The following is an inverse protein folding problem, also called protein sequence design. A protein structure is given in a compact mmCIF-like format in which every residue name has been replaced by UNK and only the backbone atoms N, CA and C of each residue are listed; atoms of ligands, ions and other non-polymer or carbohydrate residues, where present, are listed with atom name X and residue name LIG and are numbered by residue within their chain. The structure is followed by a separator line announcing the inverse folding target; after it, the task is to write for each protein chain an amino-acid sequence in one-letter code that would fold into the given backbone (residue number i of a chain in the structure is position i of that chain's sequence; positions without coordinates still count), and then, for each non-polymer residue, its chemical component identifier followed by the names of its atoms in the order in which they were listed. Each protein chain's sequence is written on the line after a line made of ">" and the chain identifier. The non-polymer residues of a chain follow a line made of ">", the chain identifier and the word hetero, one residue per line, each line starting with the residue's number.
data_IF_369195077953
#
_entry.id   IF_369195077953
#
_cell.length_a   1.000
_cell.length_b   1.000
_cell.length_c   1.000
_cell.angle_alpha   90.00
_cell.angle_beta   90.00
_cell.angle_gamma   90.00
#
_symmetry.space_group_name_H-M   'P 1'
#
loop_
_entity.id
_entity.type
_entity.pdbx_description
1 polymer ?
#
# COMPACT_ATOMS: atom_id res chain seq x y z
N UNK A 1 -23.20 -9.27 17.08
CA UNK A 1 -22.15 -10.12 16.69
C UNK A 1 -21.75 -10.12 15.16
N UNK A 2 -22.92 -10.98 15.03
CA UNK A 2 -22.50 -11.49 13.60
C UNK A 2 -22.43 -10.76 11.99
N UNK A 3 -23.61 -9.68 12.18
CA UNK A 3 -23.92 -7.98 11.56
C UNK A 3 -21.92 -7.52 11.40
N UNK A 4 -21.66 -7.08 12.55
CA UNK A 4 -20.32 -6.26 12.72
C UNK A 4 -19.37 -6.97 12.15
N UNK A 5 -19.00 -8.49 12.09
CA UNK A 5 -18.41 -9.52 11.14
C UNK A 5 -18.44 -9.22 10.24
N UNK A 6 -19.60 -9.33 9.30
CA UNK A 6 -20.07 -9.28 8.09
C UNK A 6 -19.84 -8.14 7.47
N UNK A 7 -19.63 -6.68 8.09
CA UNK A 7 -19.58 -5.59 7.69
C UNK A 7 -17.85 -5.30 8.02
N UNK A 8 -17.58 -5.97 8.50
CA UNK A 8 -15.77 -5.72 8.60
C UNK A 8 -15.17 -6.37 7.78
N UNK A 9 -15.50 -8.17 6.96
CA UNK A 9 -15.11 -8.64 6.25
C UNK A 9 -15.01 -7.97 5.09
N UNK A 10 -16.29 -7.40 4.64
CA UNK A 10 -16.75 -6.30 3.98
C UNK A 10 -15.72 -5.10 3.69
N UNK A 11 -15.42 -4.63 4.49
CA UNK A 11 -14.51 -3.41 4.44
C UNK A 11 -12.87 -3.84 4.49
N UNK A 12 -12.59 -5.03 5.01
CA UNK A 12 -11.36 -5.54 4.25
C UNK A 12 -11.46 -5.87 3.17
N UNK A 13 -11.96 -6.83 2.65
CA UNK A 13 -12.30 -7.35 1.30
C UNK A 13 -12.46 -6.62 0.36
N UNK A 14 -13.66 -5.64 0.41
CA UNK A 14 -13.59 -4.64 -0.45
C UNK A 14 -12.30 -3.47 -0.89
N UNK A 15 -11.46 -3.78 -0.31
CA UNK A 15 -10.08 -2.78 0.08
C UNK A 15 -10.36 -1.35 0.66
N UNK A 16 -11.43 -1.03 1.56
CA UNK A 16 -11.63 0.20 1.73
C UNK A 16 -10.71 -0.11 2.76
N UNK A 17 -10.07 -0.43 4.26
CA UNK A 17 -9.24 -0.50 5.08
C UNK A 17 -7.95 0.10 4.73
N UNK A 18 -7.30 -0.74 3.35
CA UNK A 18 -5.99 -0.25 2.79
C UNK A 18 -5.87 1.22 2.28
N UNK A 19 -7.00 1.47 1.67
CA UNK A 19 -7.06 2.80 0.40
C UNK A 19 -7.42 3.93 1.88
N UNK A 20 -7.67 3.83 3.35
CA UNK A 20 -7.35 4.46 4.05
C UNK A 20 -6.10 5.01 4.97
N UNK A 21 -5.62 3.73 4.84
CA UNK A 21 -4.14 3.67 4.77
C UNK A 21 -2.98 4.00 4.24
N UNK A 22 -3.54 4.19 3.43
CA UNK A 22 -2.48 4.95 1.59
C UNK A 22 -3.12 6.29 1.53
N UNK A 23 -4.28 6.82 2.27
CA UNK A 23 -4.96 7.82 2.14
C UNK A 23 -4.17 8.72 3.30
N UNK A 24 -4.02 7.89 4.50
CA UNK A 24 -3.44 8.28 5.90
C UNK A 24 -2.00 8.84 5.42
N UNK A 25 -1.20 7.67 4.39
CA UNK A 25 0.15 8.36 4.08
C UNK A 25 0.54 9.58 3.19
N UNK A 26 -0.46 9.82 2.82
CA UNK A 26 -0.78 10.92 1.66
C UNK A 26 -1.10 12.00 2.92
N UNK A 27 -1.71 12.26 3.39
CA UNK A 27 -1.77 12.89 4.93
C UNK A 27 -0.88 13.16 5.71
N UNK A 28 0.00 12.22 5.71
CA UNK A 28 0.88 12.28 6.86
C UNK A 28 1.99 13.25 5.91
N UNK A 29 2.40 12.93 4.59
CA UNK A 29 3.21 14.02 3.52
C UNK A 29 2.58 15.60 3.46
N UNK A 30 1.43 14.98 3.52
CA UNK A 30 0.77 17.11 3.24
C UNK A 30 1.13 17.69 4.72
N UNK A 31 1.06 17.04 6.19
CA UNK A 31 1.53 17.31 7.49
C UNK A 31 3.20 18.03 7.14
N UNK A 32 3.79 17.01 6.67
CA UNK A 32 5.02 17.34 7.03
C UNK A 32 5.42 18.23 5.69
N UNK A 33 5.15 18.59 4.90
CA UNK A 33 5.68 19.59 4.00
C UNK A 33 4.61 20.75 4.16
N UNK A 34 3.69 21.17 5.11
CA UNK A 34 2.80 22.19 4.91
C UNK A 34 1.82 21.92 4.03
N UNK A 35 1.63 21.05 3.59
CA UNK A 35 0.33 21.34 2.80
C UNK A 35 -0.97 21.47 2.66
N UNK A 36 -1.56 22.41 2.04
CA UNK A 36 -3.17 22.62 2.26
C UNK A 36 -3.63 20.78 1.77
N UNK A 37 -5.18 20.66 2.69
CA UNK A 37 -5.47 19.43 1.98
C UNK A 37 -6.16 19.12 0.54
N UNK A 38 -5.49 18.87 -0.58
CA UNK A 38 -6.06 18.53 -1.72
C UNK A 38 -6.94 17.42 -2.45
N UNK A 39 -8.67 17.92 -1.57
CA UNK A 39 -9.36 17.16 -1.76
C UNK A 39 -9.80 15.66 -2.95
N UNK A 40 -9.29 16.66 -4.11
CA UNK A 40 -9.81 15.70 -5.45
C UNK A 40 -8.54 14.52 -5.28
N UNK A 41 -7.54 15.19 -5.58
CA UNK A 41 -6.41 14.99 -5.61
C UNK A 41 -6.43 13.48 -4.04
N UNK A 42 -6.47 13.68 -3.10
CA UNK A 42 -6.69 12.96 -1.92
C UNK A 42 -7.66 11.66 -1.95
N UNK A 43 -8.99 11.42 -2.42
CA UNK A 43 -10.48 11.49 -3.47
C UNK A 43 -9.68 10.63 -4.21
N UNK A 44 -9.31 10.73 -5.28
CA UNK A 44 -8.53 10.21 -6.70
C UNK A 44 -7.89 8.72 -6.09
N UNK A 45 -6.19 9.65 -5.09
CA UNK A 45 -5.40 8.32 -4.65
C UNK A 45 -6.63 7.47 -3.43
N UNK A 46 -7.46 7.85 -2.94
CA UNK A 46 -8.23 6.89 -2.62
C UNK A 46 -9.24 5.77 -3.00
N UNK A 47 -9.74 5.98 -3.85
CA UNK A 47 -10.88 5.06 -4.78
C UNK A 47 -9.71 4.56 -5.96
N UNK A 48 -8.95 5.08 -5.89
CA UNK A 48 -7.83 4.54 -7.28
C UNK A 48 -7.26 3.40 -6.36
N UNK A 49 -6.86 3.50 -4.70
CA UNK A 49 -6.61 2.80 -4.29
C UNK A 49 -7.37 1.32 -4.27
N UNK A 50 -8.34 1.35 -3.79
CA UNK A 50 -9.56 0.15 -4.04
C UNK A 50 -9.84 0.21 -5.29
N UNK A 51 -9.83 0.61 -6.78
CA UNK A 51 -10.11 0.13 -7.99
C UNK A 51 -8.62 -0.76 -7.91
N UNK A 52 -7.73 -0.49 -7.71
CA UNK A 52 -6.43 -0.61 -8.25
C UNK A 52 -5.97 -2.10 -7.58
N UNK A 53 -6.14 -2.24 -6.14
CA UNK A 53 -6.36 -3.53 -5.23
C UNK A 53 -7.41 -4.44 -5.43
N UNK A 54 -8.64 -4.00 -5.91
CA UNK A 54 -9.47 -5.03 -5.98
C UNK A 54 -9.66 -5.73 -7.41
N UNK A 55 -9.18 -4.54 -8.42
CA UNK A 55 -8.65 -5.39 -9.47
C UNK A 55 -7.31 -6.62 -9.88
N UNK A 56 -6.36 -6.40 -8.70
CA UNK A 56 -4.99 -7.47 -8.07
C UNK A 56 -5.96 -8.49 -7.28
N UNK A 57 -6.98 -8.12 -6.48
CA UNK A 57 -7.39 -9.28 -5.87
C UNK A 57 -8.51 -10.22 -6.85
N UNK A 58 -9.37 -9.76 -7.57
CA UNK A 58 -10.51 -10.24 -8.39
C UNK A 58 -10.46 -10.08 -9.66
N UNK A 59 -9.39 -9.94 -10.66
CA UNK A 59 -8.90 -9.82 -11.43
C UNK A 59 -8.72 -11.61 -12.17
N UNK A 60 -8.29 -12.25 -11.45
CA UNK A 60 -8.08 -14.31 -12.17
C UNK A 60 -9.61 -14.92 -11.93
N UNK A 61 -10.26 -14.25 -10.79
CA UNK A 61 -11.40 -15.17 -10.14
C UNK A 61 -12.47 -14.36 -11.13
N UNK A 62 -12.97 -13.33 -11.84
CA UNK A 62 -13.88 -13.03 -12.64
C UNK A 62 -13.38 -13.61 -13.85
N UNK A 63 -11.87 -13.72 -14.43
CA UNK A 63 -12.00 -14.34 -15.73
C UNK A 63 -12.44 -15.83 -15.54
N UNK A 64 -12.08 -16.77 -14.75
CA UNK A 64 -12.78 -18.38 -14.70
C UNK A 64 -14.00 -18.42 -14.35
N UNK A 65 -14.39 -17.64 -13.02
CA UNK A 65 -15.84 -18.09 -12.93
C UNK A 65 -16.96 -17.08 -13.01
N UNK A 66 -17.10 -16.87 -13.87
CA UNK A 66 -18.48 -15.44 -14.33
C UNK A 66 -19.68 -15.68 -13.80
N UNK A 67 -19.91 -17.18 -14.47
CA UNK A 67 -21.08 -17.71 -13.56
C UNK A 67 -21.89 -18.06 -12.29
N UNK A 68 -20.83 -18.31 -11.43
CA UNK A 68 -20.49 -18.82 -10.11
C UNK A 68 -20.19 -18.01 -8.49
N UNK A 69 -20.07 -16.54 -9.15
CA UNK A 69 -19.82 -16.13 -8.07
C UNK A 69 -20.60 -15.66 -7.25
N UNK A 70 -20.29 -16.16 -5.54
CA UNK A 70 -20.91 -15.94 -4.36
C UNK A 70 -21.50 -14.21 -4.42
N UNK A 71 -22.67 -14.17 -4.01
CA UNK A 71 -23.66 -12.59 -3.85
C UNK A 71 -22.43 -11.70 -2.86
N UNK A 72 -21.59 -12.02 -2.08
CA UNK A 72 -20.56 -11.24 -1.61
C UNK A 72 -19.49 -10.69 -2.70
N UNK A 73 -19.11 -11.95 -3.57
CA UNK A 73 -18.25 -11.14 -4.72
C UNK A 73 -18.74 -10.44 -5.50
N UNK A 74 -20.21 -10.19 -5.97
CA UNK A 74 -20.93 -9.36 -6.90
C UNK A 74 -20.97 -7.73 -6.11
N UNK A 75 -21.20 -8.22 -5.26
CA UNK A 75 -21.53 -6.53 -4.06
C UNK A 75 -20.18 -6.00 -4.31
N UNK A 76 -18.83 -6.22 -3.83
CA UNK A 76 -17.57 -6.23 -3.98
C UNK A 76 -17.15 -5.37 -5.60
N UNK A 77 -17.72 -6.22 -6.20
CA UNK A 77 -17.76 -5.63 -8.10
C UNK A 77 -18.38 -4.67 -8.04
N UNK A 78 -19.56 -4.05 -7.28
CA UNK A 78 -20.65 -3.24 -7.78
C UNK A 78 -19.61 -1.86 -7.24
N UNK A 79 -19.31 -2.37 -5.95
CA UNK A 79 -18.59 -1.00 -5.14
C UNK A 79 -16.92 -0.96 -5.64
N UNK A 80 -16.66 -1.74 -6.10
CA UNK A 80 -15.52 -1.19 -6.81
C UNK A 80 -15.85 -0.60 -8.64
N UNK A 81 -17.05 -0.73 -9.22
CA UNK A 81 -17.44 0.35 -10.25
C UNK A 81 -17.82 1.08 -9.68
N UNK A 82 -18.49 1.61 -8.63
CA UNK A 82 -18.26 2.81 -8.57
C UNK A 82 -17.23 3.77 -7.75
N UNK A 83 -16.44 2.47 -6.90
CA UNK A 83 -14.80 3.32 -6.91
C UNK A 83 -14.37 3.92 -8.21
N UNK A 84 -14.59 3.18 -8.76
CA UNK A 84 -13.80 3.41 -10.38
C UNK A 84 -14.53 4.64 -11.25
N UNK A 85 -16.09 4.65 -11.21
CA UNK A 85 -16.10 5.95 -11.26
C UNK A 85 -16.05 7.21 -11.11
N UNK A 86 -15.78 6.70 -9.32
CA UNK A 86 -15.69 7.95 -8.62
C UNK A 86 -13.87 8.54 -9.03
N UNK A 87 -13.14 7.48 -8.73
CA UNK A 87 -11.36 7.68 -9.04
C UNK A 87 -11.44 8.28 -10.58
N UNK A 88 -12.56 7.97 -11.84
CA UNK A 88 -12.44 9.00 -12.88
C UNK A 88 -12.64 10.12 -12.95
N UNK A 89 -13.90 10.62 -11.76
CA UNK A 89 -14.55 12.04 -11.88
C UNK A 89 -12.89 12.24 -10.60
N UNK A 90 -12.73 12.30 -10.30
CA UNK A 90 -11.17 13.26 -9.28
C UNK A 90 -10.50 13.15 -10.09
N UNK A 91 -9.92 12.40 -10.73
CA UNK A 91 -8.99 12.06 -12.26
C UNK A 91 -8.86 13.40 -13.09
N UNK A 92 -10.10 13.67 -13.61
CA UNK A 92 -10.48 14.94 -14.21
C UNK A 92 -10.57 15.89 -13.54
N UNK A 93 -10.60 16.37 -12.13
CA UNK A 93 -10.19 17.60 -11.94
C UNK A 93 -8.61 17.88 -11.22
N UNK A 94 -7.61 17.02 -11.91
CA UNK A 94 -6.02 16.87 -11.06
C UNK A 94 -5.90 17.74 -12.59
N UNK A 95 -4.75 18.52 -12.34
CA UNK A 95 -3.92 19.05 -13.16
C UNK A 95 -3.31 17.94 -14.17
N UNK A 96 -3.27 18.35 -15.74
CA UNK A 96 -2.52 17.42 -16.62
C UNK A 96 -0.97 17.34 -16.40
N UNK A 97 -0.39 18.33 -15.76
CA UNK A 97 0.96 18.40 -15.28
C UNK A 97 1.41 16.98 -14.58
N UNK A 98 0.19 16.92 -13.39
CA UNK A 98 0.46 16.20 -12.70
C UNK A 98 -0.13 14.63 -12.89
N UNK A 99 -1.03 14.53 -13.42
CA UNK A 99 -1.45 13.33 -14.43
C UNK A 99 -0.59 12.62 -15.25
N UNK A 100 0.45 13.68 -15.62
CA UNK A 100 1.56 12.85 -16.46
C UNK A 100 2.29 11.86 -15.76
N UNK A 101 2.91 12.37 -14.13
CA UNK A 101 3.61 11.95 -13.07
C UNK A 101 3.18 10.62 -12.64
N UNK A 102 1.73 10.93 -12.63
CA UNK A 102 1.06 9.85 -11.95
C UNK A 102 0.85 8.58 -13.20
N UNK A 103 0.76 8.80 -14.56
CA UNK A 103 0.88 8.31 -15.70
C UNK A 103 1.89 6.35 -15.28
N UNK A 104 2.96 6.58 -15.34
CA UNK A 104 3.60 5.78 -15.22
C UNK A 104 3.34 4.59 -13.79
N UNK A 105 2.56 5.26 -12.82
CA UNK A 105 2.36 4.33 -11.75
C UNK A 105 1.54 3.63 -11.85
N UNK A 106 0.40 3.77 -12.35
CA UNK A 106 -1.25 3.61 -12.88
C UNK A 106 -0.23 2.52 -13.89
N UNK A 107 0.20 2.83 -15.19
CA UNK A 107 1.10 1.46 -15.79
C UNK A 107 1.73 0.21 -15.27
N UNK A 108 2.41 0.65 -13.94
CA UNK A 108 3.22 0.03 -13.17
C UNK A 108 2.20 -1.26 -12.24
N UNK A 109 1.20 -0.65 -11.69
CA UNK A 109 0.03 -1.25 -11.62
C UNK A 109 -0.75 -1.84 -11.99
N UNK A 110 -1.15 -2.07 -13.63
CA UNK A 110 -1.68 -2.79 -14.37
C UNK A 110 -0.98 -4.17 -14.70
N UNK A 111 0.40 -3.50 -14.89
CA UNK A 111 1.65 -4.69 -15.48
C UNK A 111 2.14 -5.13 -14.09
N UNK A 112 1.47 -5.25 -12.69
CA UNK A 112 1.81 -5.63 -11.91
C UNK A 112 0.78 -7.25 -11.64
N UNK A 113 -0.40 -6.82 -12.47
CA UNK A 113 -1.57 -7.53 -11.90
C UNK A 113 -1.72 -8.88 -13.41
N UNK A 114 -1.20 -7.92 -14.75
CA UNK A 114 -1.71 -8.19 -16.20
C UNK A 114 -0.03 -8.64 -16.77
N UNK A 115 0.58 -10.19 -17.14
CA UNK A 115 1.14 -10.52 -17.97
C UNK A 115 1.16 -9.73 -18.73
N UNK A 116 2.73 -8.88 -19.86
CA UNK A 116 2.93 -8.13 -20.24
C UNK A 116 3.12 -7.95 -21.51
N UNK A 117 4.29 -9.18 -21.79
CA UNK A 117 4.41 -9.93 -23.18
C UNK A 117 4.31 -10.98 -23.48
N UNK A 118 3.61 -11.24 -24.64
CA UNK A 118 3.32 -12.79 -25.86
C UNK A 118 4.38 -14.00 -25.99
N UNK A 119 5.04 -13.86 -24.33
CA UNK A 119 6.09 -14.81 -24.52
C UNK A 119 6.68 -14.67 -23.10
N UNK A 120 6.33 -13.89 -21.97
CA UNK A 120 6.49 -13.84 -20.24
C UNK A 120 4.99 -14.21 -20.18
N UNK A 121 4.88 -15.82 -19.62
CA UNK A 121 3.45 -16.27 -18.75
C UNK A 121 2.97 -15.75 -17.57
N UNK A 122 4.35 -14.87 -17.29
CA UNK A 122 4.60 -14.00 -15.53
C UNK A 122 4.24 -13.27 -15.46
N UNK A 123 3.43 -12.33 -14.58
CA UNK A 123 3.21 -11.13 -13.81
C UNK A 123 4.23 -10.71 -13.15
N UNK A 124 4.61 -9.24 -12.79
CA UNK A 124 5.17 -8.91 -12.16
C UNK A 124 5.06 -9.42 -10.52
N UNK A 125 3.89 -9.74 -9.81
CA UNK A 125 3.44 -10.39 -8.95
C UNK A 125 3.74 -11.67 -8.55
N UNK A 126 4.21 -12.30 -9.51
CA UNK A 126 4.84 -13.64 -9.76
C UNK A 126 6.60 -13.62 -9.75
N UNK A 127 7.11 -12.33 -9.75
CA UNK A 127 8.15 -12.17 -9.90
C UNK A 127 8.59 -12.11 -8.41
N UNK A 128 8.68 -13.17 -7.81
CA UNK A 128 9.36 -13.40 -5.58
C UNK A 128 9.85 -12.03 -5.29
N UNK A 129 10.91 -11.28 -5.19
CA UNK A 129 11.49 -10.21 -4.75
C UNK A 129 10.83 -9.21 -5.34
N UNK A 130 10.44 -8.64 -6.39
CA UNK A 130 10.29 -7.74 -8.16
C UNK A 130 8.92 -7.47 -7.23
N UNK A 131 8.18 -8.78 -6.92
CA UNK A 131 6.66 -7.97 -6.30
C UNK A 131 6.20 -6.96 -5.70
N UNK A 132 7.02 -7.33 -4.41
CA UNK A 132 7.10 -6.36 -2.66
C UNK A 132 8.01 -4.86 -3.61
N UNK A 133 8.96 -4.21 -4.41
CA UNK A 133 9.68 -3.70 -4.77
C UNK A 133 8.70 -2.93 -5.35
N UNK A 134 7.98 -3.32 -6.31
CA UNK A 134 6.66 -2.61 -7.02
C UNK A 134 6.15 -1.61 -6.34
N UNK A 135 5.03 -2.65 -5.43
CA UNK A 135 4.28 -2.11 -4.73
C UNK A 135 4.75 -1.18 -3.73
N UNK A 136 6.02 -1.03 -2.87
CA UNK A 136 6.57 -0.08 -2.65
C UNK A 136 6.72 1.05 -2.96
N UNK A 137 7.40 1.06 -4.40
CA UNK A 137 7.36 2.29 -5.08
C UNK A 137 6.64 2.87 -5.77
N UNK A 138 5.26 2.65 -5.94
CA UNK A 138 3.94 3.08 -6.17
C UNK A 138 3.56 3.23 -5.28
N UNK A 139 3.43 2.65 -4.02
CA UNK A 139 3.37 3.68 -2.84
C UNK A 139 3.88 4.84 -2.72
N UNK A 140 5.25 4.77 -2.56
CA UNK A 140 6.01 5.62 -2.27
C UNK A 140 5.69 6.87 -3.49
N UNK A 141 5.32 7.08 -4.81
CA UNK A 141 5.34 7.34 -5.61
C UNK A 141 3.75 8.30 -5.19
N UNK A 142 2.80 7.84 -5.14
CA UNK A 142 1.40 7.94 -4.67
C UNK A 142 1.47 8.77 -4.05
N UNK A 143 1.94 8.51 -2.30
CA UNK A 143 1.82 9.00 -1.27
C UNK A 143 2.95 10.31 -0.81
N UNK A 144 4.10 10.05 -1.20
CA UNK A 144 5.07 11.30 -1.37
C UNK A 144 5.53 12.00 -2.70
N UNK A 145 5.39 11.30 -3.66
CA UNK A 145 6.27 12.58 -4.86
C UNK A 145 4.57 13.09 -5.48
N UNK A 146 3.91 12.17 -5.97
CA UNK A 146 1.99 12.88 -6.40
C UNK A 146 1.75 14.59 -5.53
N UNK A 147 1.32 14.18 -4.50
CA UNK A 147 1.20 15.55 -3.74
C UNK A 147 1.82 16.73 -4.10
N UNK A 148 3.20 16.43 -3.94
CA UNK A 148 4.47 17.57 -3.55
C UNK A 148 4.14 17.89 -5.07
N UNK A 149 4.64 16.85 -6.51
CA UNK A 149 4.57 17.43 -7.79
C UNK A 149 3.08 18.16 -8.22
N UNK A 150 1.78 17.76 -7.39
CA UNK A 150 0.89 18.63 -7.55
C UNK A 150 0.27 19.97 -6.72
N UNK A 151 1.70 20.69 -6.06
CA UNK A 151 1.62 21.75 -5.96
C UNK A 151 2.92 22.33 -6.15
N UNK A 152 2.96 22.03 -7.37
CA UNK A 152 4.32 22.36 -8.04
C UNK A 152 5.82 22.81 -7.16
N UNK A 153 6.30 21.47 -6.37
CA UNK A 153 7.40 21.38 -5.53
C UNK A 153 8.19 20.88 -6.38
N UNK A 154 9.65 21.62 -6.47
CA UNK A 154 10.75 20.68 -7.09
C UNK A 154 11.51 19.93 -6.19
N UNK A 155 11.99 18.82 -6.92
CA UNK A 155 12.18 17.49 -6.71
C UNK A 155 13.47 17.88 -6.23
N UNK A 156 13.42 18.08 -4.54
CA UNK A 156 15.06 18.33 -3.74
C UNK A 156 15.14 16.94 -3.22
N UNK A 157 16.31 16.93 -2.68
CA UNK A 157 17.31 16.05 -1.88
C UNK A 157 16.03 15.58 -0.74
N UNK A 158 16.15 16.82 -0.29
CA UNK A 158 14.83 16.15 0.69
C UNK A 158 12.92 15.22 0.74
N UNK A 159 13.07 15.83 -0.64
CA UNK A 159 11.81 14.64 -1.42
C UNK A 159 12.30 13.97 -1.53
N UNK A 160 13.89 13.14 -1.92
CA UNK A 160 13.55 12.10 -2.33
C UNK A 160 14.77 11.16 -1.07
N UNK A 161 14.49 12.18 -0.14
CA UNK A 161 14.64 11.51 1.39
C UNK A 161 13.87 10.43 1.73
N UNK A 162 12.34 11.54 1.50
CA UNK A 162 11.17 11.19 1.84
C UNK A 162 10.91 9.88 1.37
N UNK A 163 10.91 10.07 -0.25
CA UNK A 163 10.65 9.07 -1.06
C UNK A 163 11.42 8.18 -0.70
N UNK A 164 12.15 7.47 -0.43
CA UNK A 164 13.17 6.31 -0.03
C UNK A 164 12.64 5.82 1.62
N UNK A 165 12.63 6.85 2.10
CA UNK A 165 11.84 6.68 3.44
C UNK A 165 10.31 5.49 3.50
N UNK A 166 9.66 6.50 2.70
CA UNK A 166 8.78 6.06 2.52
C UNK A 166 8.40 4.60 1.77
N UNK A 167 9.39 4.35 0.63
CA UNK A 167 9.61 3.17 -0.07
C UNK A 167 9.61 1.56 1.27
N UNK A 168 10.94 2.48 2.05
CA UNK A 168 11.65 1.16 2.96
C UNK A 168 10.56 0.57 3.88
N UNK A 169 9.66 1.69 4.34
CA UNK A 169 8.48 1.53 5.21
C UNK A 169 7.01 0.47 5.03
N UNK A 170 7.20 0.73 3.74
CA UNK A 170 6.18 0.14 2.70
C UNK A 170 6.50 -1.33 2.72
N UNK A 171 7.65 -1.62 2.12
CA UNK A 171 8.45 -2.95 2.12
C UNK A 171 8.18 -3.51 3.64
N UNK A 172 8.65 -2.85 4.43
CA UNK A 172 8.81 -3.78 5.80
C UNK A 172 6.78 -3.52 6.22
N UNK A 173 6.03 -3.00 5.85
CA UNK A 173 4.62 -3.19 6.18
C UNK A 173 3.90 -4.39 5.22
N UNK A 174 4.90 -4.59 4.63
CA UNK A 174 4.35 -5.48 3.16
C UNK A 174 4.89 -6.87 3.94
N UNK A 175 6.06 -7.28 5.29
CA UNK A 175 6.40 -8.65 5.38
C UNK A 175 5.58 -9.04 6.25
N UNK A 176 4.72 -8.73 7.51
CA UNK A 176 4.20 -9.80 7.77
C UNK A 176 2.77 -10.36 6.93
N UNK A 177 2.49 -10.38 5.76
CA UNK A 177 1.59 -10.52 4.82
C UNK A 177 2.19 -11.88 4.32
N UNK A 178 3.46 -11.58 3.68
CA UNK A 178 4.44 -12.72 3.10
C UNK A 178 4.56 -13.98 4.11
N UNK A 179 5.03 -13.04 5.08
CA UNK A 179 5.12 -14.13 6.36
C UNK A 179 3.84 -14.95 6.70
N UNK A 180 2.55 -14.66 6.78
CA UNK A 180 1.36 -15.41 6.31
C UNK A 180 1.25 -16.40 5.64
N UNK A 181 1.56 -15.93 4.31
CA UNK A 181 1.15 -16.29 3.18
C UNK A 181 2.53 -17.24 2.90
N UNK A 182 3.27 -17.76 3.28
CA UNK A 182 4.42 -18.65 3.07
C UNK A 182 3.58 -20.15 2.64
N UNK A 183 2.72 -20.36 3.43
CA UNK A 183 2.10 -21.73 3.89
C UNK A 183 1.24 -22.01 2.29
N UNK A 184 0.81 -20.83 1.88
CA UNK A 184 -0.12 -20.89 0.40
C UNK A 184 0.65 -20.38 -0.77
N UNK A 185 1.66 -20.09 -0.54
CA UNK A 185 2.29 -19.30 -1.92
C UNK A 185 3.04 -20.38 -2.80
N UNK A 186 3.04 -20.63 -3.81
CA UNK A 186 3.22 -21.66 -4.97
C UNK A 186 5.05 -21.67 -4.63
N UNK A 187 5.61 -23.07 -4.79
CA UNK A 187 7.20 -23.51 -4.53
C UNK A 187 7.78 -22.92 -5.17
N UNK A 188 7.52 -22.30 -6.60
CA UNK A 188 8.27 -21.25 -7.32
C UNK A 188 8.15 -19.51 -7.18
N UNK A 189 7.16 -19.61 -5.98
CA UNK A 189 7.57 -18.06 -5.62
C UNK A 189 8.01 -17.71 -4.05
N UNK A 190 9.32 -17.34 -4.79
CA UNK A 190 10.46 -17.55 -3.88
C UNK A 190 10.43 -16.24 -3.15
N UNK A 191 9.36 -16.12 -2.19
CA UNK A 191 9.06 -14.92 -1.63
C UNK A 191 10.05 -14.77 -0.35
N UNK A 192 10.37 -13.48 0.07
CA UNK A 192 11.59 -13.02 1.30
C UNK A 192 11.22 -14.26 2.22
N UNK A 193 10.23 -14.18 3.02
CA UNK A 193 10.53 -15.28 4.00
C UNK A 193 10.64 -16.69 3.42
N UNK A 194 10.07 -17.22 2.31
CA UNK A 194 10.71 -18.68 1.85
C UNK A 194 11.75 -18.85 1.23
N UNK A 195 12.77 -17.50 0.68
CA UNK A 195 13.98 -17.68 0.65
C UNK A 195 14.79 -17.57 1.89
N UNK A 196 14.59 -16.98 2.82
CA UNK A 196 15.95 -16.98 4.24
C UNK A 196 15.00 -17.02 5.78
N UNK A 197 13.93 -17.90 5.42
CA UNK A 197 13.24 -17.99 6.55
C UNK A 197 12.32 -16.83 7.40
N UNK A 198 11.57 -16.97 8.06
CA UNK A 198 10.31 -15.98 9.38
C UNK A 198 11.36 -15.45 10.05
N UNK A 199 12.43 -15.91 10.60
CA UNK A 199 13.28 -15.31 11.58
C UNK A 199 14.27 -13.74 11.03
N UNK A 200 15.00 -14.39 10.00
CA UNK A 200 15.62 -13.99 8.87
C UNK A 200 15.33 -12.42 8.41
N UNK A 201 13.59 -12.78 7.99
CA UNK A 201 12.84 -11.58 7.50
C UNK A 201 12.34 -10.56 8.26
N UNK A 202 12.06 -11.08 9.59
CA UNK A 202 12.07 -10.34 10.44
C UNK A 202 13.27 -9.41 11.20
N UNK A 203 14.19 -9.90 11.04
CA UNK A 203 15.85 -8.95 11.20
C UNK A 203 15.84 -8.52 10.05
N UNK A 204 15.53 -8.57 9.27
CA UNK A 204 15.62 -7.60 7.69
C UNK A 204 14.75 -6.58 7.73
N UNK A 205 13.37 -6.71 8.44
CA UNK A 205 12.57 -5.86 8.47
C UNK A 205 12.81 -5.13 9.53
N UNK A 206 13.42 -5.29 10.82
CA UNK A 206 14.04 -4.11 11.78
C UNK A 206 15.38 -3.22 11.06
N UNK A 207 15.84 -4.35 10.48
CA UNK A 207 16.93 -3.17 10.16
C UNK A 207 16.93 -2.38 9.30
N UNK A 208 15.90 -2.33 8.37
CA UNK A 208 14.84 -1.76 7.16
C UNK A 208 14.04 0.09 8.16
N UNK A 209 13.78 -0.88 9.25
CA UNK A 209 12.59 -0.09 9.77
C UNK A 209 14.06 0.94 10.55
N UNK A 210 15.38 0.33 11.21
CA UNK A 210 16.57 1.20 11.61
C UNK A 210 16.81 2.56 10.81
N UNK A 211 16.95 2.05 9.33
CA UNK A 211 17.35 2.78 8.27
C UNK A 211 16.35 3.60 7.81
N UNK A 212 14.51 3.45 8.08
CA UNK A 212 13.99 4.70 7.89
C UNK A 212 13.89 5.46 9.10
N UNK A 213 14.55 5.24 10.20
CA UNK A 213 14.59 5.99 11.37
C UNK A 213 15.76 7.28 11.28
N UNK A 214 16.76 6.16 11.16
CA UNK A 214 18.15 7.39 10.81
C UNK A 214 17.26 8.20 9.66
N UNK A 215 16.72 7.83 8.94
CA UNK A 215 16.16 9.01 7.11
C UNK A 215 15.44 10.00 8.39
N UNK A 216 14.20 9.76 8.95
CA UNK A 216 13.70 10.80 9.76
C UNK A 216 14.23 11.76 10.46
N UNK A 217 15.31 11.27 11.17
CA UNK A 217 16.01 12.45 11.75
C UNK A 217 17.00 13.56 11.09
N UNK A 218 17.45 12.51 9.74
CA UNK A 218 17.91 13.31 8.62
C UNK A 218 16.68 14.37 7.66
N UNK A 219 15.42 14.02 8.22
CA UNK A 219 14.85 15.00 7.21
C UNK A 219 14.59 15.99 8.05
N UNK A 220 13.75 15.89 9.00
CA UNK A 220 13.12 16.65 10.10
C UNK A 220 13.89 16.75 11.55
N UNK A 221 14.05 18.26 11.96
CA UNK A 221 14.34 18.13 13.27
C UNK A 221 13.57 18.64 14.36
N UNK A 222 11.67 18.37 14.33
CA UNK A 222 10.95 19.00 14.65
C UNK A 222 10.64 17.70 15.52
N UNK A 223 9.97 18.38 17.20
CA UNK A 223 9.42 16.84 17.39
C UNK A 223 8.00 16.77 17.67
N UNK A 224 7.30 17.57 16.98
CA UNK A 224 5.70 17.55 16.37
C UNK A 224 5.70 16.08 15.19
N UNK A 225 6.66 16.02 14.81
CA UNK A 225 6.92 14.97 13.60
C UNK A 225 7.76 13.40 13.92
N UNK A 226 8.57 14.18 14.92
CA UNK A 226 9.67 12.57 15.29
C UNK A 226 9.07 11.63 16.02
N UNK A 227 8.12 12.54 17.45
CA UNK A 227 7.03 11.56 18.42
C UNK A 227 6.29 10.90 17.92
N UNK A 228 5.18 11.57 16.75
CA UNK A 228 4.44 10.52 16.24
C UNK A 228 5.26 9.37 15.38
N UNK A 229 6.22 9.83 14.68
CA UNK A 229 7.37 8.58 13.87
C UNK A 229 7.75 7.30 14.98
N UNK A 230 8.11 8.17 15.89
CA UNK A 230 8.58 6.80 17.07
C UNK A 230 7.70 6.14 17.30
N UNK A 231 6.64 6.43 17.74
CA UNK A 231 5.27 5.66 17.83
C UNK A 231 5.09 4.89 17.14
N UNK A 232 5.00 5.42 15.73
CA UNK A 232 5.00 4.68 14.26
C UNK A 232 5.60 3.25 14.14
N UNK A 233 7.08 4.09 14.46
CA UNK A 233 8.25 3.18 14.46
C UNK A 233 8.43 1.70 15.26
N UNK A 234 7.89 1.93 16.49
CA UNK A 234 7.69 0.89 17.60
C UNK A 234 6.58 -0.07 17.28
N UNK A 235 5.35 0.54 17.06
CA UNK A 235 4.18 -0.66 16.33
C UNK A 235 4.73 -1.12 15.69
N UNK A 236 5.29 -0.44 14.45
CA UNK A 236 5.72 -1.49 12.97
C UNK A 236 6.46 -2.65 13.39
N UNK A 237 7.70 -2.39 14.16
CA UNK A 237 8.68 -3.04 14.92
C UNK A 237 8.00 -4.18 15.97
N UNK A 238 6.73 -4.04 16.69
CA UNK A 238 6.36 -5.07 17.51
C UNK A 238 5.15 -6.23 16.24
N UNK A 239 4.42 -5.01 15.64
CA UNK A 239 3.61 -5.92 14.71
C UNK A 239 4.60 -7.07 13.43
N UNK A 240 5.77 -6.94 13.28
CA UNK A 240 6.70 -7.39 12.70
C UNK A 240 7.04 -8.27 13.03
N UNK A 241 7.81 -8.39 14.47
CA UNK A 241 7.82 -9.39 15.25
C UNK A 241 7.14 -10.51 16.02
N UNK A 242 5.62 -10.34 16.07
CA UNK A 242 4.79 -10.99 16.41
C UNK A 242 4.29 -11.76 15.22
N UNK A 243 4.28 -11.25 13.76
CA UNK A 243 3.45 -11.94 12.70
C UNK A 243 4.56 -13.43 12.68
N UNK A 244 3.37 -14.38 12.44
CA UNK A 244 3.57 -15.90 12.18
C UNK A 244 3.12 -16.29 11.06
N UNK A 245 3.32 -17.79 10.22
CA UNK A 245 2.64 -18.06 9.67
C UNK A 245 1.39 -19.05 9.65
N UNK A 246 0.80 -18.70 11.33
CA UNK A 246 -0.55 -19.74 11.89
C UNK A 246 -1.33 -18.47 12.04
N UNK A 247 -0.81 -16.82 11.73
CA UNK A 247 -1.90 -15.94 12.61
C UNK A 247 -2.96 -15.48 11.83
N UNK A 248 -3.91 -14.60 13.16
CA UNK A 248 -5.20 -14.52 12.50
C UNK A 248 -5.47 -13.87 10.96
N UNK A 249 -6.78 -13.89 10.54
CA UNK A 249 -6.61 -13.34 9.62
C UNK A 249 -6.69 -11.97 9.42
N UNK A 250 -7.30 -11.63 10.62
CA UNK A 250 -7.54 -9.26 10.74
C UNK A 250 -5.90 -9.14 11.15
N UNK A 251 -5.04 -10.08 11.65
CA UNK A 251 -3.61 -9.59 12.46
C UNK A 251 -2.66 -8.67 11.08
N UNK A 252 -2.04 -9.37 9.66
CA UNK A 252 -1.98 -8.48 9.08
C UNK A 252 -2.94 -7.75 8.50
N UNK A 253 -4.14 -8.24 7.90
CA UNK A 253 -5.11 -7.08 6.89
C UNK A 253 -6.26 -6.47 7.95
N UNK A 254 -5.93 -6.31 8.89
CA UNK A 254 -6.37 -5.22 9.87
C UNK A 254 -5.12 -4.37 10.49
N UNK A 255 -4.46 -5.52 11.45
CA UNK A 255 -4.22 -4.51 12.84
C UNK A 255 -2.65 -4.02 12.08
N UNK A 256 -2.00 -4.66 10.89
CA UNK A 256 -0.51 -3.94 10.38
C UNK A 256 -1.10 -2.89 9.45
N UNK A 257 -2.40 -3.08 8.57
CA UNK A 257 -2.39 -2.04 7.83
C UNK A 257 -3.08 -0.88 8.26
N UNK A 258 -3.89 -0.77 10.05
CA UNK A 258 -4.13 0.41 10.69
C UNK A 258 -2.69 1.22 11.28
N UNK A 259 -1.35 0.51 11.06
CA UNK A 259 -0.37 1.74 11.30
C UNK A 259 -0.10 2.87 10.84
N UNK A 260 -0.05 2.62 9.67
CA UNK A 260 -0.28 3.99 8.65
C UNK A 260 -1.69 5.42 9.00
N UNK A 261 -2.53 4.39 9.75
CA UNK A 261 -3.26 5.31 10.23
C UNK A 261 -3.27 6.05 11.77
N UNK A 262 -2.21 5.33 12.43
CA UNK A 262 -2.25 5.46 13.91
C UNK A 262 -1.32 6.80 13.48
N UNK A 263 -0.10 6.41 12.92
CA UNK A 263 0.49 7.44 12.71
C UNK A 263 0.04 8.80 12.10
N UNK A 264 -0.78 8.59 11.11
CA UNK A 264 -1.55 10.14 10.95
C UNK A 264 -2.20 10.79 12.11
N UNK A 265 -2.88 9.76 12.71
CA UNK A 265 -3.31 10.19 13.79
C UNK A 265 -2.74 11.09 15.00
N UNK A 266 -1.55 10.60 15.15
CA UNK A 266 -0.33 11.02 16.31
C UNK A 266 0.24 11.90 15.61
N UNK A 267 -0.13 13.25 14.40
CA UNK A 267 0.62 14.32 14.01
C UNK A 267 -0.71 15.79 14.07
#
# INVERSE_FOLDING_TARGET
>A
MKFLKIALNFYINASIHVAIAVYALVRVTEYYFGLSNNEYLNAFIFFGTITGYNFVKYAGVAKLHHRSLTNNLKIIQLFSLVSFFAMCYYGLQISLSTLVFIFPFVGLTFLYAVPFLSGFEKSLREVSFLKILVVAFVWSGFTVLIPLVAVGKEISLNISLHLLQRFLIVVVLILPFDIRDVKYDAINLQTIPKKIGEQRTKRLGVLLMVFSLILEYLISSELSVKFPFMMFFFLVIVFLMRSKTDQSKYFSSFWVELLPIIWWILL
#
